data_IF_698745514659
#
_entry.id   IF_698745514659
#
_cell.length_a   1.000
_cell.length_b   1.000
_cell.length_c   1.000
_cell.angle_alpha   90.00
_cell.angle_beta   90.00
_cell.angle_gamma   90.00
#
_symmetry.space_group_name_H-M   'P 1'
#
loop_
_entity.id
_entity.type
_entity.pdbx_description
1 polymer ?
#
# COMPACT_ATOMS: atom_id res chain seq x y z
N UNK A 1 15.57 23.01 -1.28
CA UNK A 1 13.66 21.89 -0.47
C UNK A 1 14.54 20.76 -1.66
N UNK A 2 14.65 19.59 -1.12
CA UNK A 2 15.00 18.31 -2.35
C UNK A 2 13.69 18.38 -3.36
N UNK A 3 13.84 18.26 -4.54
CA UNK A 3 12.79 18.00 -5.65
C UNK A 3 12.34 16.67 -5.50
N UNK A 4 12.71 16.01 -5.22
CA UNK A 4 12.60 14.46 -5.00
C UNK A 4 10.77 13.91 -3.81
N UNK A 5 9.97 13.39 -4.09
CA UNK A 5 9.50 13.27 -3.27
C UNK A 5 9.27 11.99 -2.37
N UNK A 6 10.06 10.95 -3.00
CA UNK A 6 10.51 10.21 -2.36
C UNK A 6 12.26 9.34 -2.76
N UNK A 7 13.22 8.98 -1.90
CA UNK A 7 14.96 8.95 -2.19
C UNK A 7 14.97 7.80 -1.35
N UNK A 8 15.33 6.43 -2.26
CA UNK A 8 15.74 5.46 -1.37
C UNK A 8 17.08 5.10 -1.82
N UNK A 9 18.48 5.13 -0.59
CA UNK A 9 19.42 5.14 -0.78
C UNK A 9 20.26 3.66 -0.32
N UNK A 10 21.24 2.99 -1.55
CA UNK A 10 21.73 1.89 -0.54
C UNK A 10 20.64 1.04 -0.33
N UNK A 11 19.05 0.68 -0.18
CA UNK A 11 18.57 -0.09 0.62
C UNK A 11 18.49 -1.55 0.13
N UNK A 12 18.82 -2.02 1.33
CA UNK A 12 19.26 -3.41 1.99
C UNK A 12 18.22 -3.97 2.40
N UNK A 13 17.69 -5.44 1.89
CA UNK A 13 16.26 -6.26 2.85
C UNK A 13 16.85 -7.71 2.71
N UNK A 14 16.42 -8.24 3.81
CA UNK A 14 17.21 -9.46 3.59
C UNK A 14 16.12 -10.19 5.05
N UNK A 15 15.73 -11.43 4.46
CA UNK A 15 14.71 -12.95 5.22
C UNK A 15 15.85 -13.62 5.87
N UNK A 16 15.15 -13.70 7.08
CA UNK A 16 16.04 -15.19 7.57
C UNK A 16 15.37 -16.14 7.39
N UNK A 17 15.74 -17.14 6.95
CA UNK A 17 15.34 -18.50 6.85
C UNK A 17 16.38 -19.89 7.72
N UNK A 18 15.47 -21.27 7.79
CA UNK A 18 15.97 -22.27 8.02
C UNK A 18 17.56 -22.59 7.53
N UNK A 19 17.56 -22.32 5.90
CA UNK A 19 18.82 -22.15 4.99
C UNK A 19 19.75 -20.84 5.28
N UNK A 20 19.70 -19.99 6.42
CA UNK A 20 20.03 -19.05 6.40
C UNK A 20 19.51 -17.42 5.96
N UNK A 21 20.70 -16.51 5.71
CA UNK A 21 19.70 -15.26 5.21
C UNK A 21 19.83 -14.99 3.70
N UNK A 22 18.90 -14.57 3.47
CA UNK A 22 18.65 -14.19 1.92
C UNK A 22 18.48 -12.80 1.54
N UNK A 23 19.31 -11.97 1.03
CA UNK A 23 19.01 -10.82 0.46
C UNK A 23 18.44 -10.81 -0.75
N UNK A 24 17.32 -9.93 -0.53
CA UNK A 24 16.13 -10.05 -1.43
C UNK A 24 16.32 -8.41 -2.42
N UNK A 25 17.01 -7.56 -1.72
CA UNK A 25 17.46 -6.36 -1.66
C UNK A 25 18.81 -5.68 -1.59
N UNK A 26 19.51 -5.23 -2.57
CA UNK A 26 20.46 -4.95 -2.63
C UNK A 26 21.06 -4.33 -2.77
N UNK A 27 21.81 -3.39 -1.89
CA UNK A 27 22.10 -1.33 -2.44
C UNK A 27 21.39 -1.21 -3.42
N UNK A 28 20.37 -0.96 -3.38
CA UNK A 28 18.97 -0.49 -4.30
C UNK A 28 18.84 0.96 -3.95
N UNK A 29 19.15 2.18 -5.09
CA UNK A 29 19.11 3.63 -4.84
C UNK A 29 18.20 4.01 -6.13
N UNK A 30 17.30 4.90 -5.63
CA UNK A 30 16.28 5.69 -6.76
C UNK A 30 15.61 6.61 -6.17
N UNK A 31 15.16 7.40 -7.11
CA UNK A 31 14.57 8.57 -6.64
C UNK A 31 12.95 9.00 -6.93
N UNK A 32 12.48 9.26 -6.49
CA UNK A 32 10.52 9.81 -7.54
C UNK A 32 10.23 11.36 -7.80
N UNK A 33 10.46 11.78 -8.53
CA UNK A 33 9.90 13.38 -8.27
C UNK A 33 8.33 13.65 -8.09
N UNK A 34 7.91 14.67 -7.47
CA UNK A 34 6.25 15.09 -7.51
C UNK A 34 5.97 14.66 -8.75
N UNK A 35 4.84 13.93 -8.78
CA UNK A 35 4.64 14.29 -9.91
C UNK A 35 5.06 13.56 -11.25
N UNK A 36 6.04 12.22 -10.66
CA UNK A 36 6.75 11.66 -11.68
C UNK A 36 6.16 10.23 -11.67
N UNK A 37 6.34 9.13 -12.55
CA UNK A 37 5.89 7.82 -12.76
C UNK A 37 7.43 6.81 -12.56
N UNK A 38 7.70 6.36 -11.86
CA UNK A 38 9.12 5.74 -12.11
C UNK A 38 8.48 3.75 -12.21
N UNK A 39 8.92 3.14 -13.41
CA UNK A 39 8.87 1.85 -13.99
C UNK A 39 10.04 1.27 -12.91
N UNK A 40 9.74 0.18 -12.34
CA UNK A 40 10.79 -1.14 -12.00
C UNK A 40 10.34 -2.06 -12.58
N UNK A 41 11.24 -2.52 -13.66
CA UNK A 41 11.17 -3.73 -14.14
C UNK A 41 12.36 -4.77 -14.06
N UNK A 42 11.89 -6.15 -14.35
CA UNK A 42 13.05 -7.20 -13.59
C UNK A 42 12.28 -8.71 -13.75
N UNK A 43 12.95 -9.88 -13.65
CA UNK A 43 12.22 -11.20 -13.64
C UNK A 43 11.63 -11.19 -12.78
N UNK A 44 10.72 -12.30 -11.96
CA UNK A 44 10.15 -12.78 -11.23
C UNK A 44 10.99 -12.99 -10.24
N UNK A 45 10.87 -12.52 -8.72
CA UNK A 45 11.70 -12.81 -7.89
C UNK A 45 13.11 -12.04 -7.59
N UNK A 46 13.00 -11.16 -8.28
CA UNK A 46 14.40 -9.77 -8.14
C UNK A 46 13.88 -8.70 -7.40
N UNK A 47 13.35 -8.94 -6.48
CA UNK A 47 12.72 -8.21 -5.65
C UNK A 47 12.08 -6.64 -5.39
N UNK A 48 11.76 -6.66 -7.06
CA UNK A 48 10.55 -5.79 -7.69
C UNK A 48 9.65 -5.36 -5.96
N UNK A 49 8.89 -6.41 -5.64
CA UNK A 49 7.72 -6.49 -4.79
C UNK A 49 8.17 -6.13 -3.70
N UNK A 50 9.52 -6.66 -2.97
CA UNK A 50 10.66 -6.52 -1.78
C UNK A 50 10.41 -5.05 -1.35
N UNK A 51 11.17 -4.35 -3.11
CA UNK A 51 11.58 -2.61 -2.44
C UNK A 51 10.19 -1.91 -2.18
N UNK A 52 9.24 -2.14 -2.98
CA UNK A 52 8.25 -1.41 -3.03
C UNK A 52 7.45 -1.99 -1.13
N UNK A 53 7.56 -2.79 -1.10
CA UNK A 53 6.66 -3.21 0.62
C UNK A 53 7.94 -2.95 1.89
N UNK A 54 9.21 -2.54 1.28
CA UNK A 54 10.22 -2.32 2.22
C UNK A 54 9.94 -0.74 2.21
N UNK A 55 9.31 0.21 1.01
CA UNK A 55 9.61 1.66 1.52
C UNK A 55 8.11 1.88 2.58
N UNK A 56 7.14 1.06 2.43
CA UNK A 56 6.02 1.17 3.68
C UNK A 56 6.34 0.23 4.70
N UNK A 57 7.65 -0.36 5.03
CA UNK A 57 8.22 -1.10 6.24
C UNK A 57 7.38 -2.02 6.04
N UNK A 58 6.71 -2.73 5.49
CA UNK A 58 5.28 -4.21 5.05
C UNK A 58 6.08 -5.35 5.23
N UNK A 59 7.37 -5.21 5.83
CA UNK A 59 8.22 -6.30 5.62
C UNK A 59 8.24 -7.20 7.13
N UNK A 60 7.76 -8.88 7.17
CA UNK A 60 7.10 -8.88 8.46
C UNK A 60 8.52 -9.51 9.11
N UNK A 61 8.53 -8.80 10.24
CA UNK A 61 9.74 -8.65 11.39
C UNK A 61 9.99 -10.00 11.98
N UNK A 62 9.56 -10.99 12.03
CA UNK A 62 9.38 -12.52 11.87
C UNK A 62 10.17 -13.16 11.28
N UNK A 63 10.49 -12.77 9.83
CA UNK A 63 11.24 -13.30 8.66
C UNK A 63 12.34 -12.56 7.68
N UNK A 64 12.00 -11.13 7.88
CA UNK A 64 13.08 -10.20 7.23
C UNK A 64 13.02 -8.89 8.07
N UNK A 65 14.08 -8.26 7.55
CA UNK A 65 14.37 -6.96 7.72
C UNK A 65 14.76 -6.01 7.33
N UNK A 66 14.66 -4.48 6.85
CA UNK A 66 15.45 -3.36 6.52
C UNK A 66 17.35 -3.51 6.57
N UNK A 67 17.97 -4.03 6.50
CA UNK A 67 19.73 -4.52 6.73
C UNK A 67 20.41 -3.02 7.18
N UNK A 68 20.25 -2.13 5.84
CA UNK A 68 20.84 -1.26 5.63
C UNK A 68 19.97 -0.38 4.75
N UNK A 69 20.56 1.17 4.69
CA UNK A 69 20.27 2.11 3.63
C UNK A 69 19.06 2.97 4.35
N UNK A 70 18.58 4.01 3.70
CA UNK A 70 17.97 4.92 4.11
C UNK A 70 16.66 5.14 3.07
N UNK A 71 15.39 5.65 3.55
CA UNK A 71 14.04 5.63 2.59
C UNK A 71 13.16 7.01 3.17
N UNK A 72 13.80 8.03 2.00
CA UNK A 72 13.56 9.67 2.38
C UNK A 72 11.75 10.11 1.86
N UNK A 73 10.69 9.96 2.66
CA UNK A 73 9.86 10.65 1.66
C UNK A 73 9.43 12.13 2.85
N UNK A 74 9.32 12.54 1.45
CA UNK A 74 9.26 14.49 2.12
C UNK A 74 10.32 14.50 2.92
N UNK A 75 11.67 14.28 2.84
CA UNK A 75 13.09 14.81 3.68
C UNK A 75 12.95 13.81 5.29
N UNK A 76 12.01 12.75 5.06
CA UNK A 76 11.54 12.35 6.38
C UNK A 76 12.10 10.69 6.16
N UNK A 77 12.96 10.45 7.32
CA UNK A 77 13.46 8.51 6.94
C UNK A 77 12.74 8.05 7.56
N UNK A 78 11.80 7.15 6.51
CA UNK A 78 11.02 6.21 7.02
C UNK A 78 11.58 5.07 7.47
N UNK A 79 12.70 4.75 7.08
CA UNK A 79 13.45 3.71 7.70
C UNK A 79 13.33 4.08 9.81
N UNK A 80 13.16 4.95 10.29
CA UNK A 80 13.55 5.63 11.83
C UNK A 80 12.29 6.22 12.67
N UNK A 81 11.03 5.87 11.38
CA UNK A 81 9.95 6.43 12.44
C UNK A 81 9.34 5.54 13.29
N UNK A 82 8.64 5.73 14.44
CA UNK A 82 7.75 4.71 15.16
C UNK A 82 6.84 4.26 14.30
N UNK A 83 6.30 3.10 14.97
CA UNK A 83 5.21 2.30 14.17
C UNK A 83 3.81 3.04 14.06
N UNK A 84 3.58 4.02 15.31
CA UNK A 84 2.86 4.77 15.22
C UNK A 84 2.79 5.97 13.89
N UNK A 85 4.21 6.43 13.50
CA UNK A 85 4.41 7.44 12.67
C UNK A 85 4.33 7.29 11.37
N UNK A 86 4.78 6.01 10.99
CA UNK A 86 4.87 5.07 9.90
C UNK A 86 3.04 4.85 9.38
N UNK A 87 2.29 4.44 10.40
CA UNK A 87 0.90 4.20 10.38
C UNK A 87 0.07 5.56 9.79
N UNK A 88 0.38 6.73 10.15
CA UNK A 88 0.08 8.23 9.85
C UNK A 88 0.08 8.10 8.13
N UNK A 89 1.30 7.59 7.63
CA UNK A 89 1.98 7.77 6.48
C UNK A 89 0.97 6.31 5.72
N UNK A 90 1.36 5.23 5.61
CA UNK A 90 0.17 3.82 5.34
C UNK A 90 -0.88 4.43 5.10
N UNK A 91 -1.27 4.43 3.69
CA UNK A 91 -2.81 4.53 3.19
C UNK A 91 -3.37 5.95 3.39
N UNK A 92 -2.91 6.77 3.94
CA UNK A 92 -2.91 8.39 3.54
C UNK A 92 -1.94 8.97 2.58
N UNK A 93 -0.69 8.97 2.84
CA UNK A 93 0.39 9.68 1.92
C UNK A 93 0.98 8.48 1.05
N UNK A 94 1.30 7.65 1.40
CA UNK A 94 1.68 6.33 0.64
C UNK A 94 0.96 5.38 0.54
N UNK A 95 -0.05 4.83 -0.53
CA UNK A 95 -0.65 3.83 -0.73
C UNK A 95 -0.53 2.36 -1.25
N UNK A 96 -0.15 1.30 -1.18
CA UNK A 96 0.45 0.16 -2.05
C UNK A 96 -1.22 -0.58 -2.93
N UNK A 97 -1.11 -1.01 -3.87
CA UNK A 97 -2.06 -2.02 -4.29
C UNK A 97 -1.00 -3.22 -4.35
N UNK A 98 -1.58 -4.29 -3.97
CA UNK A 98 -0.92 -5.52 -3.93
C UNK A 98 -1.32 -6.54 -5.90
N UNK A 99 -0.47 -7.09 -5.98
CA UNK A 99 -0.77 -7.59 -7.17
C UNK A 99 -2.15 -8.65 -7.30
N UNK A 100 -2.22 -9.40 -6.29
CA UNK A 100 -2.96 -10.80 -5.84
C UNK A 100 -4.81 -9.96 -5.09
N UNK A 101 -5.45 -9.79 -6.28
CA UNK A 101 -7.17 -8.89 -5.38
C UNK A 101 -7.60 -10.09 -4.45
N UNK A 102 -7.37 -11.32 -4.19
CA UNK A 102 -7.88 -12.31 -3.64
C UNK A 102 -7.58 -12.33 -2.49
N UNK A 103 -6.48 -11.52 -1.57
CA UNK A 103 -5.78 -11.27 -0.66
C UNK A 103 -6.05 -10.40 0.15
N UNK A 104 -6.34 -9.05 -0.53
CA UNK A 104 -6.14 -7.65 -0.51
C UNK A 104 -7.40 -7.49 0.51
N UNK A 105 -8.79 -8.26 0.47
CA UNK A 105 -9.90 -7.71 0.95
C UNK A 105 -10.04 -8.97 1.91
N UNK A 106 -10.71 -8.22 2.84
CA UNK A 106 -11.20 -9.32 4.27
C UNK A 106 -12.52 -9.70 3.52
N UNK A 107 -12.24 -11.07 3.57
CA UNK A 107 -13.43 -11.91 2.91
C UNK A 107 -14.88 -12.25 3.71
N UNK A 108 -15.01 -11.62 5.35
CA UNK A 108 -15.68 -11.66 6.44
C UNK A 108 -16.85 -10.35 6.54
N UNK A 109 -16.12 -9.16 6.07
CA UNK A 109 -16.95 -7.68 5.94
C UNK A 109 -17.13 -7.27 4.50
N UNK A 110 -18.15 -6.61 4.77
CA UNK A 110 -18.52 -6.08 2.93
C UNK A 110 -17.75 -5.04 2.33
N UNK A 111 -17.65 -4.98 1.81
CA UNK A 111 -17.24 -3.80 0.54
C UNK A 111 -17.18 -2.55 1.20
N UNK A 112 -18.22 -1.69 2.04
CA UNK A 112 -18.65 -0.61 1.83
C UNK A 112 -18.34 -0.48 3.44
N UNK A 113 -17.96 -1.78 4.57
CA UNK A 113 -17.38 -1.61 5.62
C UNK A 113 -16.09 -1.60 5.72
N UNK A 114 -15.40 -1.73 4.66
CA UNK A 114 -13.95 -2.32 4.65
C UNK A 114 -13.60 -0.55 4.09
N UNK A 115 -14.32 -0.16 3.15
CA UNK A 115 -13.95 1.47 2.65
C UNK A 115 -13.98 2.44 3.89
N UNK A 116 -14.84 2.12 4.63
CA UNK A 116 -15.40 3.43 5.55
C UNK A 116 -14.38 3.07 6.68
N UNK A 117 -13.85 2.20 6.95
CA UNK A 117 -12.91 1.52 7.91
C UNK A 117 -11.41 2.62 7.71
N UNK A 118 -11.14 2.35 6.45
CA UNK A 118 -10.00 2.98 5.59
C UNK A 118 -10.05 4.65 5.36
N UNK A 119 -11.31 5.23 4.94
CA UNK A 119 -11.57 6.86 5.39
C UNK A 119 -11.54 6.61 6.44
N UNK A 120 -12.06 6.47 7.66
CA UNK A 120 -12.17 6.98 8.77
C UNK A 120 -10.65 7.28 9.54
N UNK A 121 -9.61 6.17 9.08
CA UNK A 121 -8.62 5.84 10.05
C UNK A 121 -7.79 6.83 9.60
N UNK A 122 -7.70 8.07 8.67
CA UNK A 122 -7.09 8.13 8.19
C UNK A 122 -7.89 10.44 8.23
N UNK A 123 -9.27 9.91 8.59
CA UNK A 123 -9.95 11.29 8.98
C UNK A 123 -10.83 11.64 9.55
N UNK A 124 -11.43 12.33 9.87
CA UNK A 124 -12.30 13.20 11.19
C UNK A 124 -13.87 12.85 10.19
N UNK A 125 -14.17 12.69 9.30
CA UNK A 125 -15.24 12.05 8.62
C UNK A 125 -16.44 11.10 9.55
N UNK A 126 -17.75 11.42 10.17
CA UNK A 126 -18.28 10.97 10.72
C UNK A 126 -18.77 9.26 9.58
N UNK A 127 -19.31 8.51 9.69
CA UNK A 127 -19.74 6.69 9.07
C UNK A 127 -20.73 7.67 8.20
N UNK A 128 -21.62 8.57 8.09
CA UNK A 128 -22.49 8.51 6.68
C UNK A 128 -21.64 9.42 5.82
N UNK A 129 -20.98 10.14 6.11
CA UNK A 129 -20.22 11.04 5.71
C UNK A 129 -19.22 9.74 4.49
N UNK A 130 -18.52 8.98 5.15
CA UNK A 130 -17.29 8.12 5.15
C UNK A 130 -18.07 7.06 3.90
N UNK A 131 -19.36 6.69 4.14
CA UNK A 131 -20.10 5.97 3.02
C UNK A 131 -20.35 6.74 2.03
N UNK A 132 -21.02 7.63 2.47
CA UNK A 132 -20.72 8.57 1.01
C UNK A 132 -19.90 8.84 -0.13
N UNK A 133 -18.35 8.81 0.40
CA UNK A 133 -17.07 9.15 0.15
C UNK A 133 -17.21 7.53 -0.60
N UNK A 134 -17.20 6.59 0.25
CA UNK A 134 -16.93 5.16 -0.13
C UNK A 134 -17.45 5.00 -1.47
N UNK A 135 -19.05 4.94 -1.95
CA UNK A 135 -19.72 5.15 -2.67
C UNK A 135 -19.49 6.01 -4.31
N UNK A 136 -18.75 7.13 -3.71
CA UNK A 136 -18.25 8.27 -4.84
C UNK A 136 -16.75 7.55 -5.23
N UNK A 137 -16.29 7.04 -4.32
CA UNK A 137 -15.07 6.12 -4.94
C UNK A 137 -15.26 4.91 -5.56
N UNK A 138 -16.25 4.14 -5.48
CA UNK A 138 -16.37 3.15 -6.49
C UNK A 138 -16.91 3.38 -7.98
N UNK A 139 -18.24 4.55 -7.59
CA UNK A 139 -18.13 5.56 -8.97
C UNK A 139 -16.76 5.64 -10.01
N UNK A 140 -16.22 6.52 -8.97
CA UNK A 140 -14.52 6.60 -9.91
C UNK A 140 -14.02 5.41 -10.38
N UNK A 141 -13.95 4.49 -9.91
CA UNK A 141 -13.32 3.30 -10.50
C UNK A 141 -13.82 2.62 -11.43
N UNK A 142 -15.18 3.22 -11.90
CA UNK A 142 -15.86 2.27 -12.33
C UNK A 142 -16.22 1.53 -12.15
N UNK A 143 -17.26 0.62 -10.72
CA UNK A 143 -17.73 -0.43 -10.55
C UNK A 143 -19.31 0.31 -10.78
N UNK A 144 -19.95 -0.66 -11.07
CA UNK A 144 -21.43 -0.58 -11.25
C UNK A 144 -22.13 -0.81 -10.15
N UNK A 145 -23.64 -0.34 -10.02
CA UNK A 145 -24.42 -0.10 -9.21
C UNK A 145 -23.56 0.34 -7.69
N UNK A 146 -23.00 1.02 -7.60
CA UNK A 146 -22.07 1.00 -6.57
C UNK A 146 -23.06 0.98 -5.14
N UNK A 147 -23.91 1.50 -4.60
CA UNK A 147 -24.46 1.51 -3.57
C UNK A 147 -24.92 -0.25 -3.29
N UNK A 148 -25.63 -0.65 -4.42
CA UNK A 148 -25.64 -2.16 -3.94
C UNK A 148 -24.14 -2.91 -3.53
N UNK A 149 -22.96 -2.51 -4.44
CA UNK A 149 -21.66 -3.63 -4.01
C UNK A 149 -21.44 -3.12 -2.82
N UNK A 150 -21.42 -2.04 -2.27
CA UNK A 150 -20.86 -1.24 -0.87
C UNK A 150 -21.42 -2.74 -0.10
N UNK A 151 -22.41 -3.43 -0.16
CA UNK A 151 -23.41 -4.59 0.61
C UNK A 151 -23.09 -5.37 0.87
N UNK A 152 -22.19 -5.86 -0.42
CA UNK A 152 -21.97 -6.65 -1.08
C UNK A 152 -20.39 -7.27 -0.21
N UNK A 153 -19.52 -8.69 -0.34
CA UNK A 153 -19.20 -9.35 0.48
C UNK A 153 -17.90 -9.49 -0.95
N UNK A 154 -16.21 -9.54 -0.83
CA UNK A 154 -15.90 -10.06 -1.76
C UNK A 154 -15.53 -11.19 -2.67
N UNK A 155 -16.82 -11.88 -1.97
CA UNK A 155 -16.55 -13.38 -3.00
C UNK A 155 -17.65 -13.44 -3.97
N UNK A 156 -18.91 -12.13 -3.64
CA UNK A 156 -19.67 -11.89 -4.47
C UNK A 156 -19.05 -11.03 -5.90
N UNK A 157 -18.16 -10.52 -5.86
CA UNK A 157 -17.23 -9.37 -7.20
C UNK A 157 -16.70 -10.12 -7.99
N UNK A 158 -16.17 -10.22 -9.39
CA UNK A 158 -15.44 -10.21 -10.41
C UNK A 158 -14.17 -10.05 -9.32
N UNK A 159 -13.35 -10.64 -9.80
CA UNK A 159 -11.54 -10.45 -9.56
C UNK A 159 -11.16 -9.17 -10.05
N UNK A 160 -11.50 -8.50 -11.21
CA UNK A 160 -11.66 -7.35 -11.81
C UNK A 160 -12.31 -6.43 -11.15
N UNK A 161 -13.61 -6.50 -10.21
CA UNK A 161 -14.30 -5.57 -9.88
C UNK A 161 -13.46 -5.74 -7.97
N UNK A 162 -12.99 -6.84 -7.75
CA UNK A 162 -12.06 -6.93 -6.72
C UNK A 162 -10.95 -5.73 -6.65
N UNK A 163 -10.01 -5.81 -7.85
CA UNK A 163 -9.13 -5.20 -7.95
C UNK A 163 -9.26 -3.68 -8.24
N UNK A 164 -10.26 -3.24 -8.58
CA UNK A 164 -10.95 -1.73 -8.69
C UNK A 164 -11.41 -1.26 -6.87
N UNK A 165 -12.19 -2.20 -6.21
CA UNK A 165 -12.42 -2.26 -4.99
C UNK A 165 -10.85 -1.54 -4.33
N UNK A 166 -9.71 -2.24 -4.43
CA UNK A 166 -8.71 -2.29 -4.01
C UNK A 166 -8.05 -0.76 -4.31
N UNK A 167 -7.95 -0.55 -5.90
CA UNK A 167 -7.73 0.66 -6.62
C UNK A 167 -8.44 2.00 -5.30
N UNK A 168 -9.76 1.38 -5.51
CA UNK A 168 -10.87 2.84 -4.65
C UNK A 168 -10.16 3.10 -3.62
N UNK A 169 -9.90 1.95 -2.08
CA UNK A 169 -9.37 2.05 -1.37
C UNK A 169 -8.12 2.85 -1.09
N UNK A 170 -7.21 2.57 -1.90
CA UNK A 170 -5.68 3.21 -1.92
C UNK A 170 -5.93 4.74 -2.41
N UNK A 171 -7.23 5.05 -2.59
CA UNK A 171 -7.55 6.44 -3.76
C UNK A 171 -8.39 7.53 -2.50
N UNK A 172 -9.01 6.66 -1.43
CA UNK A 172 -10.04 7.24 -0.77
C UNK A 172 -9.49 8.35 0.38
N UNK A 173 -8.09 8.48 0.67
CA UNK A 173 -7.41 8.92 1.46
C UNK A 173 -6.72 10.06 1.12
#
# INVERSE_FOLDING_TARGET
MSENLIEVKKLVTQFSGKNGTVTAVDGVSFNIKKGETLGIVGESGCGKSVTSMSILRLIPPQSGKIASGEILFGGKDLTKLSDKEIRQIRGNEIAMIFQDSMTGLNPVMTIGKQLVETITAHSKMDKKEAWERAREMLMKVGIPSPAQRLKEYPHQLSGGMRQRVMIAMALSC
#
